data_IF_069915749463
#
_entry.id   IF_069915749463
#
_cell.length_a   1.000
_cell.length_b   1.000
_cell.length_c   1.000
_cell.angle_alpha   90.00
_cell.angle_beta   90.00
_cell.angle_gamma   90.00
#
_symmetry.space_group_name_H-M   'P 1'
#
loop_
_entity.id
_entity.type
_entity.pdbx_description
1 polymer ?
#
# COMPACT_ATOMS: atom_id res chain seq x y z
N UNK A 1 26.63 1.34 -3.43
CA UNK A 1 26.72 1.56 -4.69
C UNK A 1 27.88 0.68 -4.99
N UNK A 2 29.10 1.19 -4.74
CA UNK A 2 30.97 0.72 -4.50
C UNK A 2 30.63 -0.58 -4.01
N UNK A 3 30.32 -0.86 -2.62
CA UNK A 3 30.17 -2.34 -2.10
C UNK A 3 30.00 -3.18 -2.71
N UNK A 4 28.60 -3.36 -3.27
CA UNK A 4 28.26 -4.21 -4.43
C UNK A 4 29.45 -4.33 -5.86
N UNK A 5 29.70 -3.60 -6.17
CA UNK A 5 30.85 -3.45 -7.60
C UNK A 5 31.62 -4.28 -7.00
N UNK A 6 32.43 -3.52 -5.71
CA UNK A 6 34.13 -4.22 -5.10
C UNK A 6 33.83 -5.69 -5.03
N UNK A 7 32.33 -5.68 -4.16
CA UNK A 7 31.89 -7.95 -3.66
C UNK A 7 31.81 -8.39 -4.99
N UNK A 8 31.63 -8.06 -6.53
CA UNK A 8 31.33 -8.66 -7.40
C UNK A 8 32.58 -8.99 -7.93
N UNK A 9 33.08 -7.82 -7.91
CA UNK A 9 34.99 -7.85 -8.73
C UNK A 9 35.70 -8.57 -8.16
N UNK A 10 35.59 -8.79 -6.80
CA UNK A 10 36.42 -9.70 -5.84
C UNK A 10 35.87 -11.09 -6.08
N UNK A 11 35.07 -11.31 -6.02
CA UNK A 11 34.23 -12.54 -6.59
C UNK A 11 34.63 -13.22 -7.81
N UNK A 12 34.86 -12.70 -8.64
CA UNK A 12 35.43 -12.63 -10.29
C UNK A 12 36.84 -13.01 -9.94
N UNK A 13 37.40 -11.74 -9.23
CA UNK A 13 39.30 -12.34 -9.61
C UNK A 13 39.56 -13.63 -8.67
N UNK A 14 38.44 -13.65 -7.33
CA UNK A 14 38.89 -14.86 -7.01
C UNK A 14 39.00 -16.37 -7.44
N UNK A 15 37.31 -16.43 -8.64
CA UNK A 15 36.98 -17.36 -9.68
C UNK A 15 38.54 -17.53 -10.61
N UNK A 16 38.86 -16.71 -11.37
CA UNK A 16 39.72 -16.69 -11.68
C UNK A 16 41.05 -16.76 -11.19
N UNK A 17 41.82 -16.79 -9.77
CA UNK A 17 42.93 -16.93 -9.34
C UNK A 17 42.01 -18.88 -8.94
N UNK A 18 41.28 -19.09 -8.54
CA UNK A 18 41.13 -20.32 -8.29
C UNK A 18 41.11 -21.20 -9.37
N UNK A 19 40.75 -20.60 -11.00
CA UNK A 19 41.39 -21.59 -12.15
C UNK A 19 42.44 -21.72 -12.44
N UNK A 20 43.19 -21.12 -12.75
CA UNK A 20 44.73 -20.70 -12.32
C UNK A 20 45.44 -21.66 -11.59
N UNK A 21 45.12 -21.88 -10.25
CA UNK A 21 46.06 -22.35 -9.21
C UNK A 21 45.33 -23.91 -9.75
N UNK A 22 44.18 -24.48 -10.03
CA UNK A 22 43.69 -25.74 -10.65
C UNK A 22 44.71 -26.30 -11.76
N UNK A 23 44.73 -25.16 -12.26
CA UNK A 23 45.60 -25.79 -13.72
C UNK A 23 47.45 -25.96 -13.37
N UNK A 24 47.82 -25.66 -12.48
CA UNK A 24 49.17 -25.60 -11.94
C UNK A 24 49.14 -26.28 -10.95
N UNK A 25 47.87 -27.10 -10.34
CA UNK A 25 47.99 -28.30 -9.52
C UNK A 25 48.82 -29.61 -10.15
N UNK A 26 49.19 -30.37 -9.44
CA UNK A 26 49.83 -31.60 -9.71
C UNK A 26 48.60 -32.66 -9.44
N UNK A 27 47.58 -32.42 -8.76
CA UNK A 27 46.42 -32.81 -9.23
C UNK A 27 45.87 -34.05 -10.48
N UNK A 28 45.09 -35.09 -10.52
CA UNK A 28 44.78 -36.10 -11.31
C UNK A 28 44.07 -35.30 -12.26
N UNK A 29 43.87 -35.68 -13.37
CA UNK A 29 43.24 -34.87 -14.67
C UNK A 29 41.50 -34.84 -13.86
N UNK A 30 41.17 -36.22 -13.73
CA UNK A 30 39.66 -36.35 -12.72
C UNK A 30 39.18 -35.54 -11.22
N UNK A 31 40.50 -35.24 -11.22
CA UNK A 31 40.74 -34.30 -10.01
C UNK A 31 40.20 -32.64 -10.28
N UNK A 32 41.29 -32.54 -11.38
CA UNK A 32 41.04 -31.42 -11.99
C UNK A 32 40.01 -30.85 -12.67
N UNK A 33 38.99 -31.90 -13.72
CA UNK A 33 38.11 -31.81 -14.59
C UNK A 33 36.83 -31.52 -13.36
N UNK A 34 36.91 -32.85 -11.93
CA UNK A 34 35.73 -31.83 -10.94
C UNK A 34 35.89 -30.88 -10.00
N UNK A 35 37.21 -30.26 -10.38
CA UNK A 35 37.75 -28.62 -8.89
C UNK A 35 37.24 -27.87 -10.28
N UNK A 36 37.32 -27.86 -11.39
CA UNK A 36 36.72 -26.75 -12.06
C UNK A 36 35.53 -26.61 -12.77
N UNK A 37 34.67 -27.56 -12.63
CA UNK A 37 33.12 -28.27 -12.60
C UNK A 37 33.12 -27.29 -11.74
N UNK A 38 33.25 -27.44 -10.36
CA UNK A 38 32.95 -26.81 -9.24
C UNK A 38 33.03 -25.33 -9.30
N UNK A 39 34.09 -24.68 -9.90
CA UNK A 39 34.65 -23.41 -9.78
C UNK A 39 33.46 -22.63 -10.83
N UNK A 40 33.25 -23.88 -11.81
CA UNK A 40 32.28 -22.80 -12.98
C UNK A 40 30.73 -22.94 -12.25
N UNK A 41 29.92 -23.97 -11.86
CA UNK A 41 29.01 -23.20 -11.26
C UNK A 41 28.93 -22.36 -9.96
N UNK A 42 29.94 -22.93 -8.83
CA UNK A 42 30.07 -21.33 -8.28
C UNK A 42 30.03 -19.79 -9.01
N UNK A 43 30.97 -19.99 -9.94
CA UNK A 43 30.54 -18.64 -10.78
C UNK A 43 29.52 -18.77 -11.65
N UNK A 44 28.82 -19.20 -12.24
CA UNK A 44 27.36 -19.42 -12.72
C UNK A 44 26.38 -18.75 -11.64
N UNK A 45 26.56 -19.22 -10.23
CA UNK A 45 25.80 -19.24 -9.34
C UNK A 45 25.73 -17.45 -8.90
N UNK A 46 27.08 -16.81 -8.80
CA UNK A 46 27.61 -15.34 -8.19
C UNK A 46 27.11 -14.94 -9.41
N UNK A 47 27.35 -15.13 -10.55
CA UNK A 47 26.93 -14.31 -11.97
C UNK A 47 25.26 -13.85 -12.01
N UNK A 48 24.25 -15.35 -11.39
CA UNK A 48 22.91 -15.15 -11.32
C UNK A 48 22.96 -14.27 -10.49
N UNK A 49 23.65 -14.76 -8.70
CA UNK A 49 22.97 -13.92 -7.67
C UNK A 49 23.37 -11.86 -8.09
N UNK A 50 24.42 -12.07 -9.08
CA UNK A 50 24.38 -10.60 -9.47
C UNK A 50 23.55 -10.00 -10.20
N UNK A 51 23.00 -10.57 -11.38
CA UNK A 51 22.23 -10.18 -11.69
C UNK A 51 21.09 -9.68 -11.89
N UNK A 52 20.17 -10.23 -10.58
CA UNK A 52 19.47 -10.78 -9.80
C UNK A 52 19.27 -9.71 -8.78
N UNK A 53 20.42 -9.14 -8.15
CA UNK A 53 21.31 -8.17 -6.88
C UNK A 53 20.44 -6.91 -8.05
N UNK A 54 20.93 -6.84 -9.05
CA UNK A 54 21.12 -5.45 -9.99
C UNK A 54 19.19 -5.37 -10.54
N UNK A 55 18.99 -6.52 -10.68
CA UNK A 55 17.36 -6.04 -11.40
C UNK A 55 16.60 -5.67 -9.96
N UNK A 56 16.55 -6.25 -9.01
CA UNK A 56 15.70 -5.97 -7.43
C UNK A 56 16.11 -4.58 -7.43
N UNK A 57 17.69 -3.98 -7.36
CA UNK A 57 18.24 -3.24 -6.80
C UNK A 57 18.27 -1.34 -7.48
N UNK A 58 17.96 -2.07 -8.86
CA UNK A 58 18.25 -0.70 -10.33
C UNK A 58 16.45 -0.67 -10.89
N UNK A 59 16.52 -1.96 -11.38
CA UNK A 59 15.19 -2.19 -12.85
C UNK A 59 14.02 -2.26 -11.87
N UNK A 60 13.68 -3.31 -10.63
CA UNK A 60 12.24 -3.63 -10.04
C UNK A 60 12.08 -2.18 -9.30
N UNK A 61 10.79 -2.28 -9.56
CA UNK A 61 9.93 -0.70 -9.01
C UNK A 61 8.52 -0.85 -8.77
N UNK A 62 7.95 -1.97 -7.93
CA UNK A 62 7.08 -2.33 -7.20
C UNK A 62 6.85 -2.36 -5.84
N UNK A 63 5.78 -1.47 -5.24
CA UNK A 63 5.94 -1.92 -3.82
C UNK A 63 5.94 -2.79 -3.47
N UNK A 64 5.29 -3.57 -1.99
CA UNK A 64 5.24 -5.12 -1.49
C UNK A 64 3.52 -5.16 -0.73
N UNK A 65 3.16 -3.90 -0.78
CA UNK A 65 1.62 -3.44 -0.29
C UNK A 65 2.12 -3.55 1.62
N UNK A 66 3.29 -4.36 1.88
CA UNK A 66 3.40 -4.43 3.78
C UNK A 66 4.40 -2.98 3.81
N UNK A 67 4.83 -2.83 3.25
CA UNK A 67 5.86 -2.04 3.74
C UNK A 67 7.73 -2.92 4.25
N UNK A 68 7.35 -3.83 4.27
CA UNK A 68 8.49 -5.06 4.62
C UNK A 68 9.84 -5.09 3.80
N UNK A 69 9.82 -4.88 2.72
CA UNK A 69 11.48 -5.55 1.98
C UNK A 69 11.74 -3.72 1.35
N UNK A 70 13.24 -4.32 1.20
CA UNK A 70 13.70 -2.81 0.74
C UNK A 70 13.25 -2.05 -1.24
N UNK A 71 12.53 -3.18 -1.77
CA UNK A 71 12.43 -2.59 -2.70
C UNK A 71 10.73 -1.54 -2.43
N UNK A 72 10.14 -1.73 -1.43
CA UNK A 72 9.06 -0.75 -1.07
C UNK A 72 9.77 0.14 -0.71
N UNK A 73 10.85 0.84 0.17
CA UNK A 73 11.76 1.52 0.37
C UNK A 73 12.18 2.45 -1.08
N UNK A 74 12.39 1.45 -2.13
CA UNK A 74 13.18 2.43 -2.67
C UNK A 74 11.78 2.97 -4.00
N UNK A 75 10.84 2.30 -3.89
CA UNK A 75 9.44 2.28 -4.44
C UNK A 75 9.12 3.83 -3.85
N UNK A 76 9.01 4.14 -2.68
CA UNK A 76 8.32 4.88 -1.91
C UNK A 76 9.37 6.39 -1.70
N UNK A 77 10.73 6.03 -2.56
CA UNK A 77 11.84 7.45 -2.55
C UNK A 77 11.12 7.20 -4.07
N UNK A 78 10.88 6.86 -5.16
CA UNK A 78 10.85 7.11 -6.27
C UNK A 78 9.44 8.17 -6.40
N UNK A 79 8.11 7.35 -5.80
CA UNK A 79 7.06 7.46 -6.43
C UNK A 79 6.49 8.61 -5.22
N UNK A 80 6.75 8.47 -4.49
CA UNK A 80 6.08 9.37 -3.59
C UNK A 80 6.98 10.48 -2.54
N UNK A 81 6.00 11.54 -3.19
CA UNK A 81 6.04 12.95 -2.88
C UNK A 81 5.54 13.84 -1.56
N UNK A 82 5.84 14.02 -0.55
CA UNK A 82 4.85 14.92 0.59
C UNK A 82 4.84 16.35 0.16
N UNK A 83 3.99 16.53 0.58
CA UNK A 83 3.78 18.23 0.91
C UNK A 83 4.02 18.64 2.05
N UNK A 84 4.03 20.27 2.03
CA UNK A 84 4.56 20.66 3.88
C UNK A 84 3.80 19.81 4.82
N UNK A 85 2.29 19.73 4.34
CA UNK A 85 1.75 18.96 5.51
C UNK A 85 1.96 17.07 5.85
N UNK A 86 2.97 16.85 5.21
CA UNK A 86 3.32 15.81 5.24
C UNK A 86 2.12 14.61 4.32
N UNK A 87 1.51 15.21 3.60
CA UNK A 87 0.40 14.29 2.62
C UNK A 87 1.17 13.84 1.62
N UNK A 88 1.00 12.97 0.73
CA UNK A 88 1.27 12.41 -0.71
C UNK A 88 0.77 13.65 -1.25
N UNK A 89 0.18 14.57 -1.58
CA UNK A 89 -0.42 15.70 -2.62
C UNK A 89 0.37 16.95 -3.00
N UNK A 90 0.20 17.47 -3.85
CA UNK A 90 0.43 19.48 -3.87
C UNK A 90 0.31 19.94 -2.47
N UNK A 91 1.01 20.65 -2.28
CA UNK A 91 1.12 22.14 -1.18
C UNK A 91 -0.59 22.41 -1.62
N UNK A 92 -1.09 22.39 0.26
CA UNK A 92 -2.09 22.92 0.57
C UNK A 92 -2.14 24.52 0.78
N UNK A 93 -3.36 24.96 -0.10
CA UNK A 93 -3.47 26.42 0.32
C UNK A 93 -4.43 26.72 1.04
N UNK A 94 -4.40 27.70 2.36
CA UNK A 94 -5.14 27.91 3.54
C UNK A 94 -6.47 28.20 2.74
N UNK A 95 -5.54 29.95 2.23
CA UNK A 95 -7.04 30.29 1.63
C UNK A 95 -7.75 29.95 0.54
N UNK A 96 -8.88 30.01 1.10
CA UNK A 96 -10.51 29.00 -0.26
C UNK A 96 -10.59 30.49 -1.07
N UNK A 97 -10.40 29.78 -2.01
CA UNK A 97 -11.00 31.25 -3.50
C UNK A 97 -12.39 30.76 -3.90
N UNK A 98 -13.04 32.63 -4.11
CA UNK A 98 -14.32 32.55 -3.93
C UNK A 98 -15.00 31.53 -5.50
N UNK A 99 -15.50 31.09 -5.00
CA UNK A 99 -16.90 29.87 -5.87
C UNK A 99 -15.79 28.93 -6.70
N UNK A 100 -14.88 28.35 -5.46
CA UNK A 100 -14.83 26.76 -5.16
C UNK A 100 -14.51 26.33 -4.09
N UNK A 101 -15.08 25.00 -4.82
CA UNK A 101 -15.61 24.24 -3.55
C UNK A 101 -14.09 23.31 -3.41
N UNK A 102 -14.34 22.82 -1.70
CA UNK A 102 -13.23 21.62 -1.43
C UNK A 102 -13.45 20.78 -0.69
N UNK A 103 -13.11 19.52 -1.94
CA UNK A 103 -13.21 18.52 -1.13
C UNK A 103 -11.97 17.96 -0.08
N UNK A 104 -12.26 17.69 0.94
CA UNK A 104 -11.01 16.84 1.55
C UNK A 104 -11.67 14.89 1.64
N UNK A 105 -10.27 14.35 0.98
CA UNK A 105 -10.61 12.97 1.30
C UNK A 105 -9.73 12.27 2.18
N UNK A 106 -10.59 11.29 2.75
CA UNK A 106 -9.48 10.84 4.27
C UNK A 106 -9.89 9.15 4.31
N UNK A 107 -8.45 8.44 4.52
CA UNK A 107 -8.21 7.42 4.08
C UNK A 107 -6.86 7.30 4.60
N UNK A 108 -6.99 5.23 4.41
CA UNK A 108 -5.62 4.94 4.80
C UNK A 108 -4.63 4.83 3.53
N UNK A 109 -3.99 3.53 2.99
CA UNK A 109 -2.92 3.37 2.72
C UNK A 109 -3.76 3.76 0.43
N UNK A 110 -5.13 3.27 0.79
CA UNK A 110 -5.90 3.22 -0.38
C UNK A 110 -5.92 4.78 -0.87
N UNK A 111 -6.52 5.67 0.24
CA UNK A 111 -6.56 7.12 -0.34
C UNK A 111 -4.96 7.45 -1.08
N UNK A 112 -3.85 7.34 0.27
CA UNK A 112 -2.64 7.30 0.01
C UNK A 112 -2.38 7.17 -1.43
N UNK A 113 -2.70 6.02 -1.98
CA UNK A 113 -2.46 5.44 -3.57
C UNK A 113 -1.54 4.42 -3.50
N UNK A 114 -1.48 3.69 -2.25
CA UNK A 114 -0.17 2.26 -1.96
C UNK A 114 -0.27 2.05 -3.25
N UNK A 115 1.04 1.68 -3.97
CA UNK A 115 1.65 0.61 -5.25
C UNK A 115 1.16 1.50 -6.42
N UNK A 116 0.43 3.11 -6.47
CA UNK A 116 0.49 3.78 -7.66
C UNK A 116 1.00 4.55 -7.82
N UNK A 117 2.40 4.71 -8.57
CA UNK A 117 3.61 4.97 -9.32
C UNK A 117 3.20 6.67 -9.61
N UNK A 118 1.92 6.67 -10.08
CA UNK A 118 1.85 8.09 -11.08
C UNK A 118 0.64 8.92 -9.58
N UNK A 119 0.76 9.63 -8.64
CA UNK A 119 0.23 10.27 -8.47
C UNK A 119 -1.18 10.52 -8.54
N UNK A 120 -1.09 11.01 -10.29
CA UNK A 120 -2.46 11.48 -11.04
C UNK A 120 -3.20 10.50 -11.86
N UNK A 121 -2.66 9.12 -10.95
CA UNK A 121 -3.80 8.00 -11.22
C UNK A 121 -4.77 7.51 -9.90
N UNK A 122 -4.31 8.17 -8.88
CA UNK A 122 -5.14 8.08 -7.72
C UNK A 122 -6.90 8.46 -7.82
N UNK A 123 -7.81 7.96 -7.43
CA UNK A 123 -9.06 8.28 -7.27
C UNK A 123 -9.39 9.43 -7.33
N UNK A 124 -8.66 10.47 -6.34
CA UNK A 124 -9.10 11.45 -5.63
C UNK A 124 -8.19 12.92 -6.77
N UNK A 125 -7.68 12.49 -7.31
CA UNK A 125 -6.97 13.69 -8.99
C UNK A 125 -7.69 13.04 -9.73
N UNK A 126 -8.14 11.88 -10.21
CA UNK A 126 -8.55 11.47 -11.01
C UNK A 126 -10.07 12.05 -11.24
N UNK A 127 -10.58 12.26 -10.00
CA UNK A 127 -11.82 12.85 -9.35
C UNK A 127 -11.41 14.43 -9.49
N UNK A 128 -10.98 15.53 -9.00
CA UNK A 128 -10.83 16.42 -9.62
C UNK A 128 -10.31 16.62 -10.82
N UNK A 129 -9.61 16.08 -11.60
CA UNK A 129 -9.61 16.62 -12.79
C UNK A 129 -10.58 16.13 -13.71
N UNK A 130 -11.34 14.81 -13.05
CA UNK A 130 -13.31 14.58 -14.19
C UNK A 130 -14.25 16.07 -13.98
N UNK A 131 -14.45 16.59 -12.47
CA UNK A 131 -14.81 17.73 -12.03
C UNK A 131 -14.59 18.97 -13.14
N UNK A 132 -12.97 19.25 -12.96
CA UNK A 132 -12.61 20.21 -13.51
C UNK A 132 -13.04 20.20 -15.48
N UNK A 133 -12.71 19.06 -15.59
CA UNK A 133 -13.11 18.80 -17.22
C UNK A 133 -14.64 19.05 -17.52
N UNK A 134 -15.32 18.95 -16.53
CA UNK A 134 -16.79 19.20 -16.33
C UNK A 134 -17.13 20.46 -16.30
N UNK A 135 -16.22 21.56 -15.65
CA UNK A 135 -16.09 22.99 -15.80
C UNK A 135 -16.46 23.40 -13.76
N UNK A 136 -16.47 22.31 -13.39
CA UNK A 136 -16.85 22.89 -11.96
C UNK A 136 -15.22 23.90 -11.45
N UNK A 137 -15.27 24.65 -10.68
CA UNK A 137 -14.29 25.06 -9.75
C UNK A 137 -13.87 24.14 -8.52
N UNK A 138 -13.36 23.23 -8.55
CA UNK A 138 -12.94 22.62 -7.24
C UNK A 138 -11.45 22.45 -6.88
N UNK A 139 -10.81 22.30 -5.55
CA UNK A 139 -9.74 21.61 -4.89
C UNK A 139 -10.55 20.58 -4.73
N UNK A 140 -9.14 18.91 -5.00
CA UNK A 140 -9.44 18.46 -3.75
C UNK A 140 -8.30 17.60 -3.26
N UNK A 141 -8.19 17.77 -2.23
CA UNK A 141 -7.28 17.62 -1.21
C UNK A 141 -7.07 16.12 -0.38
N UNK A 142 -6.23 15.61 -0.67
CA UNK A 142 -6.04 13.95 -0.16
C UNK A 142 -5.27 13.72 0.96
N UNK A 143 -5.91 13.34 2.16
CA UNK A 143 -5.43 13.24 3.39
C UNK A 143 -5.04 11.67 3.69
N UNK A 144 -4.74 10.83 2.95
CA UNK A 144 -4.38 9.55 2.90
C UNK A 144 -3.38 9.05 3.57
N UNK A 145 -3.07 8.28 4.56
CA UNK A 145 -2.45 7.96 5.69
C UNK A 145 -1.85 6.31 5.78
N UNK A 146 -0.89 5.73 5.02
CA UNK A 146 -0.83 4.07 5.31
C UNK A 146 -0.92 3.97 6.56
N UNK A 147 -1.74 2.70 7.07
CA UNK A 147 -1.42 2.13 8.70
C UNK A 147 -2.58 3.33 9.23
N UNK A 148 -3.11 3.81 9.06
CA UNK A 148 -4.10 4.57 9.89
C UNK A 148 -5.68 3.44 9.61
N UNK A 149 -6.45 4.06 11.23
CA UNK A 149 -7.71 3.23 10.96
C UNK A 149 -8.48 4.87 11.40
N UNK A 150 -9.69 4.25 11.74
CA UNK A 150 -10.96 5.44 11.47
C UNK A 150 -10.01 7.05 12.39
N UNK A 151 -9.73 6.50 13.47
CA UNK A 151 -9.23 7.59 14.77
C UNK A 151 -7.85 8.26 14.04
N UNK A 152 -7.42 7.57 13.60
CA UNK A 152 -5.92 8.16 12.78
C UNK A 152 -6.91 8.64 11.74
N UNK A 153 -7.18 8.56 10.68
CA UNK A 153 -8.08 9.44 9.62
C UNK A 153 -8.91 10.21 10.37
N UNK A 154 -9.79 10.62 11.18
CA UNK A 154 -9.99 11.70 11.88
C UNK A 154 -9.36 12.17 12.56
N UNK A 155 -8.45 12.04 13.17
CA UNK A 155 -7.62 13.01 13.48
C UNK A 155 -6.46 14.00 12.77
N UNK A 156 -6.34 13.02 10.94
CA UNK A 156 -5.76 13.98 10.16
C UNK A 156 -6.55 15.30 9.64
N UNK A 157 -7.69 14.57 9.54
CA UNK A 157 -9.49 15.52 9.60
C UNK A 157 -9.11 16.96 10.49
N UNK A 158 -8.95 16.67 11.44
CA UNK A 158 -8.95 17.69 12.36
C UNK A 158 -7.43 18.79 12.39
N UNK A 159 -6.48 18.33 11.82
CA UNK A 159 -5.38 19.00 12.35
C UNK A 159 -5.52 19.77 10.91
N UNK A 160 -6.69 20.06 9.60
CA UNK A 160 -6.80 20.88 8.96
C UNK A 160 -7.78 20.94 8.47
N UNK A 161 -8.53 20.46 9.00
CA UNK A 161 -10.20 21.12 9.00
C UNK A 161 -10.15 22.72 9.08
N UNK A 162 -9.15 23.62 8.78
CA UNK A 162 -9.33 24.88 8.68
C UNK A 162 -8.66 25.37 7.42
N UNK A 163 -8.57 24.53 6.30
CA UNK A 163 -8.79 24.11 5.26
C UNK A 163 -10.47 24.18 4.45
N UNK A 164 -11.36 24.25 5.13
CA UNK A 164 -12.61 24.72 4.88
C UNK A 164 -12.78 23.72 3.91
N UNK A 165 -13.38 22.37 4.14
CA UNK A 165 -13.70 21.79 3.06
C UNK A 165 -15.44 21.39 2.86
N UNK A 166 -15.96 21.81 2.08
CA UNK A 166 -17.21 21.84 1.38
C UNK A 166 -17.73 20.45 1.75
N UNK A 167 -17.24 18.91 1.09
CA UNK A 167 -17.43 17.48 0.73
C UNK A 167 -16.34 17.09 1.95
N UNK A 168 -16.45 16.47 2.35
CA UNK A 168 -15.53 15.02 2.60
C UNK A 168 -16.11 13.80 1.99
N UNK A 169 -14.99 13.19 1.05
CA UNK A 169 -15.19 11.88 0.86
C UNK A 169 -14.46 11.27 2.19
N UNK A 170 -15.21 9.90 2.59
CA UNK A 170 -14.40 8.98 3.20
C UNK A 170 -14.02 7.72 2.93
N UNK A 171 -12.64 7.02 2.44
CA UNK A 171 -12.29 6.31 1.75
C UNK A 171 -12.27 4.99 3.05
N UNK A 172 -13.30 4.01 3.26
CA UNK A 172 -13.28 3.39 4.44
C UNK A 172 -12.68 1.76 3.89
N UNK A 173 -12.14 1.05 4.35
CA UNK A 173 -11.25 0.16 4.41
C UNK A 173 -11.86 -0.87 5.15
N UNK A 174 -11.87 -2.34 5.50
CA UNK A 174 -12.33 -3.12 6.23
C UNK A 174 -11.19 -3.29 7.49
N UNK A 175 -9.72 -2.83 7.15
CA UNK A 175 -9.07 -3.19 8.36
C UNK A 175 -9.16 -1.69 9.04
N UNK A 176 -9.94 -0.65 8.83
CA UNK A 176 -10.22 0.56 9.78
C UNK A 176 -10.40 0.26 11.49
N UNK A 177 -11.39 -0.97 11.44
CA UNK A 177 -11.84 -1.39 12.86
C UNK A 177 -10.57 -1.62 13.75
N UNK A 178 -10.59 -0.74 14.59
CA UNK A 178 -9.40 -1.25 15.64
C UNK A 178 -9.42 -1.57 16.82
N UNK A 179 -8.76 -2.71 18.13
CA UNK A 179 -9.42 -2.47 19.23
C UNK A 179 -8.77 -1.13 20.08
N UNK A 180 -9.40 -0.98 20.77
CA UNK A 180 -9.13 0.95 21.49
C UNK A 180 -7.26 0.62 22.13
N UNK A 181 -7.03 -0.26 22.25
CA UNK A 181 -5.71 -0.03 22.33
C UNK A 181 -4.47 -0.62 21.37
N UNK A 182 -5.10 -0.04 20.28
CA UNK A 182 -3.84 -0.24 19.10
C UNK A 182 -3.83 1.12 18.32
N UNK A 183 -4.90 2.45 18.55
CA UNK A 183 -4.29 3.44 17.72
C UNK A 183 -4.03 4.20 17.43
N UNK A 184 -2.30 3.67 17.98
CA UNK A 184 -0.76 4.31 17.34
C UNK A 184 -0.19 4.41 16.22
N UNK A 185 -0.72 3.69 15.04
CA UNK A 185 -0.28 4.01 13.99
C UNK A 185 1.24 3.15 13.63
N UNK A 186 1.31 2.30 14.79
CA UNK A 186 2.17 1.57 14.49
C UNK A 186 2.15 0.47 13.56
N UNK A 187 3.03 0.12 12.73
CA UNK A 187 2.81 -1.22 11.82
C UNK A 187 2.63 -2.47 12.68
N UNK A 188 1.80 -3.38 12.33
CA UNK A 188 1.08 -4.12 13.23
C UNK A 188 2.20 -5.22 13.67
N UNK A 189 3.29 -4.93 12.28
CA UNK A 189 4.72 -6.21 11.92
C UNK A 189 5.77 -5.13 12.21
N UNK A 190 6.54 -4.86 13.22
CA UNK A 190 7.55 -4.32 13.34
C UNK A 190 8.30 -5.74 12.74
N UNK A 191 9.45 -5.43 12.15
CA UNK A 191 10.66 -6.37 11.49
C UNK A 191 11.26 -7.02 12.74
N UNK A 192 10.64 -7.76 13.09
CA UNK A 192 10.77 -8.67 14.33
C UNK A 192 12.45 -8.91 14.36
N UNK A 193 12.69 -8.68 15.89
CA UNK A 193 14.19 -8.95 16.13
C UNK A 193 14.51 -10.80 16.95
N UNK A 194 13.57 -11.23 16.01
CA UNK A 194 13.59 -13.28 16.21
C UNK A 194 14.80 -13.43 14.79
N UNK A 195 14.67 -12.74 14.03
CA UNK A 195 15.53 -12.90 12.97
C UNK A 195 17.23 -13.00 13.15
N UNK A 196 17.61 -14.35 12.78
CA UNK A 196 18.76 -14.95 13.38
C UNK A 196 19.69 -13.37 12.30
N UNK A 197 21.17 -13.32 13.30
CA UNK A 197 21.54 -11.85 13.12
C UNK A 197 22.33 -12.09 11.50
N UNK A 198 22.55 -13.58 11.38
CA UNK A 198 22.97 -13.64 10.07
C UNK A 198 22.02 -12.90 8.98
N UNK A 199 20.86 -13.13 8.77
CA UNK A 199 19.85 -13.33 8.13
C UNK A 199 19.45 -11.78 8.10
N UNK A 200 19.66 -11.35 8.86
CA UNK A 200 19.58 -9.48 8.82
C UNK A 200 20.52 -8.81 8.30
N UNK A 201 21.49 -8.87 8.74
CA UNK A 201 22.68 -9.08 8.18
C UNK A 201 22.66 -8.88 6.25
N UNK A 202 22.43 -9.96 5.63
CA UNK A 202 22.33 -9.83 4.28
C UNK A 202 20.42 -9.63 3.79
N UNK A 203 19.92 -9.14 4.50
CA UNK A 203 18.93 -8.64 4.24
C UNK A 203 18.59 -7.26 4.26
N UNK A 204 19.54 -6.61 4.66
CA UNK A 204 19.85 -5.39 4.87
C UNK A 204 20.83 -4.82 3.86
N UNK A 205 21.83 -5.85 3.47
CA UNK A 205 22.81 -5.26 2.04
C UNK A 205 22.04 -5.39 1.06
N UNK A 206 21.60 -6.92 0.75
CA UNK A 206 21.01 -7.44 -0.68
C UNK A 206 19.60 -7.10 -0.78
N UNK A 207 19.49 -6.49 -1.70
CA UNK A 207 17.90 -6.19 -2.41
C UNK A 207 17.49 -7.73 -3.03
N UNK A 208 17.93 -8.35 -3.58
CA UNK A 208 17.52 -9.68 -3.80
C UNK A 208 17.31 -10.63 -3.30
N UNK A 209 18.53 -10.68 -1.75
CA UNK A 209 18.47 -11.47 -0.81
C UNK A 209 16.75 -11.27 0.25
N UNK A 210 17.20 -10.27 0.63
CA UNK A 210 16.08 -9.58 1.36
C UNK A 210 14.49 -10.17 0.45
N UNK A 211 14.38 -9.79 -1.06
CA UNK A 211 13.21 -9.68 -1.64
C UNK A 211 13.24 -11.58 -1.35
N UNK A 212 13.67 -12.58 -1.84
CA UNK A 212 13.63 -14.03 -1.54
C UNK A 212 13.27 -14.43 -0.51
N UNK A 213 14.33 -14.48 0.88
CA UNK A 213 14.12 -14.45 2.20
C UNK A 213 12.75 -14.29 2.66
N UNK A 214 12.00 -13.00 2.48
CA UNK A 214 10.77 -13.01 2.90
C UNK A 214 9.26 -13.50 2.00
N UNK A 215 9.57 -13.27 0.76
CA UNK A 215 9.01 -14.37 -0.64
C UNK A 215 8.90 -15.65 0.31
N UNK A 216 9.93 -16.39 0.52
CA UNK A 216 10.27 -17.56 0.93
C UNK A 216 9.77 -18.22 2.39
N UNK A 217 9.97 -17.20 3.37
CA UNK A 217 9.65 -16.88 4.27
C UNK A 217 8.02 -17.70 5.17
N UNK A 218 7.55 -18.54 5.19
CA UNK A 218 6.68 -18.66 6.19
C UNK A 218 5.62 -17.54 7.05
N UNK A 219 6.37 -16.81 7.54
CA UNK A 219 5.67 -16.09 8.47
C UNK A 219 5.05 -14.91 7.13
N UNK A 220 5.68 -14.54 5.76
CA UNK A 220 4.76 -13.63 5.10
C UNK A 220 3.64 -14.46 4.79
N UNK A 221 3.46 -15.65 4.60
CA UNK A 221 2.60 -16.19 4.64
C UNK A 221 1.47 -15.69 5.15
N UNK A 222 1.84 -16.53 6.49
CA UNK A 222 0.76 -16.83 7.74
C UNK A 222 0.44 -14.92 8.18
N UNK A 223 1.43 -14.12 8.13
CA UNK A 223 1.26 -12.75 8.52
C UNK A 223 0.24 -12.32 7.74
N UNK A 224 0.05 -12.06 6.61
CA UNK A 224 -1.00 -11.94 5.48
C UNK A 224 -2.56 -12.82 5.69
N UNK A 225 -2.03 -14.26 6.25
CA UNK A 225 -3.51 -15.02 6.92
C UNK A 225 -4.08 -14.34 7.94
N UNK A 226 -3.34 -13.91 8.50
CA UNK A 226 -3.38 -13.52 9.73
C UNK A 226 -4.01 -11.98 10.20
N UNK A 227 -3.80 -11.03 9.74
CA UNK A 227 -4.43 -9.82 8.76
C UNK A 227 -5.71 -9.76 8.54
N UNK A 228 -6.00 -11.09 7.40
CA UNK A 228 -6.91 -11.24 6.80
C UNK A 228 -8.56 -11.64 7.92
N UNK A 229 -7.84 -13.12 8.70
CA UNK A 229 -8.55 -12.99 10.06
C UNK A 229 -8.65 -11.89 10.97
N UNK A 230 -7.73 -11.28 11.45
CA UNK A 230 -7.73 -10.47 12.27
C UNK A 230 -8.67 -9.36 12.48
N UNK A 231 -8.76 -8.93 11.09
CA UNK A 231 -9.31 -7.51 10.62
C UNK A 231 -11.12 -8.01 10.68
N UNK A 232 -11.49 -8.96 10.16
CA UNK A 232 -12.64 -9.41 9.86
C UNK A 232 -12.98 -10.54 11.23
N UNK A 233 -12.06 -10.56 12.10
CA UNK A 233 -12.56 -11.01 13.81
C UNK A 233 -12.82 -9.48 14.44
N UNK A 234 -12.39 -8.65 13.68
CA UNK A 234 -12.81 -7.39 15.22
C UNK A 234 -14.47 -6.82 14.58
N UNK A 235 -14.94 -7.71 13.27
CA UNK A 235 -16.32 -6.88 12.95
C UNK A 235 -17.39 -8.16 13.84
N UNK A 236 -16.76 -9.06 14.42
CA UNK A 236 -17.46 -10.14 15.11
C UNK A 236 -17.32 -9.90 16.73
N UNK A 237 -16.37 -8.89 17.00
CA UNK A 237 -16.47 -8.60 18.54
C UNK A 237 -17.22 -7.20 18.60
N UNK A 238 -18.84 -7.79 19.16
CA UNK A 238 -19.63 -6.62 19.64
C UNK A 238 -19.08 -5.57 20.06
N UNK A 239 -18.18 -5.61 20.99
CA UNK A 239 -17.66 -4.24 22.14
C UNK A 239 -16.71 -3.72 21.32
N UNK A 240 -15.91 -4.26 20.03
CA UNK A 240 -15.18 -3.47 19.24
C UNK A 240 -15.87 -2.41 18.07
N UNK A 241 -16.76 -3.34 17.36
CA UNK A 241 -17.90 -3.06 16.57
C UNK A 241 -18.71 -1.85 17.04
N UNK A 242 -18.94 -1.96 18.18
CA UNK A 242 -20.18 -0.86 18.70
C UNK A 242 -19.43 0.50 19.08
N UNK A 243 -18.05 0.20 19.06
CA UNK A 243 -17.26 1.23 19.68
C UNK A 243 -16.59 2.18 18.17
N UNK A 244 -16.44 1.05 17.38
CA UNK A 244 -15.80 1.83 16.32
C UNK A 244 -16.75 2.52 15.43
N UNK A 245 -18.08 1.84 15.21
CA UNK A 245 -19.78 2.53 15.38
C UNK A 245 -19.96 3.87 15.98
N UNK A 246 -19.30 3.97 17.19
CA UNK A 246 -19.59 5.46 18.10
C UNK A 246 -18.89 6.03 17.38
N UNK A 247 -17.85 6.08 17.23
CA UNK A 247 -16.87 6.93 16.49
C UNK A 247 -16.77 7.93 15.30
N UNK A 248 -17.56 7.00 14.31
CA UNK A 248 -17.84 7.47 13.04
C UNK A 248 -19.16 8.04 13.38
N UNK A 249 -20.36 8.08 14.15
CA UNK A 249 -21.91 8.06 14.10
C UNK A 249 -21.39 9.67 14.72
N UNK A 250 -20.27 9.92 16.06
CA UNK A 250 -20.17 11.20 16.38
C UNK A 250 -19.22 12.04 15.57
N UNK A 251 -18.64 11.31 14.41
CA UNK A 251 -17.98 11.98 13.40
C UNK A 251 -18.51 12.56 12.49
N UNK A 252 -19.54 12.08 11.80
CA UNK A 252 -20.66 12.03 10.82
C UNK A 252 -21.54 13.08 11.64
N UNK A 253 -22.17 12.89 13.23
CA UNK A 253 -22.48 14.11 13.68
C UNK A 253 -21.82 15.66 13.49
N UNK A 254 -20.63 15.57 13.39
CA UNK A 254 -19.79 16.67 13.92
C UNK A 254 -19.72 17.27 12.38
N UNK A 255 -19.43 16.77 11.45
CA UNK A 255 -19.86 17.10 9.64
C UNK A 255 -20.88 17.28 9.71
N UNK A 256 -22.00 16.84 9.87
CA UNK A 256 -23.29 17.44 9.46
C UNK A 256 -23.93 19.28 10.14
N UNK A 257 -22.85 19.04 11.57
CA UNK A 257 -22.94 20.13 12.37
C UNK A 257 -22.59 21.52 11.52
N UNK A 258 -21.15 21.09 10.78
CA UNK A 258 -20.57 22.02 10.20
C UNK A 258 -21.06 22.02 8.50
N UNK A 259 -22.04 21.55 8.10
CA UNK A 259 -22.88 21.68 6.96
C UNK A 259 -22.00 21.10 6.04
N UNK A 260 -21.04 20.02 6.25
CA UNK A 260 -20.22 18.91 5.66
C UNK A 260 -21.46 17.90 4.89
N UNK A 261 -20.77 18.25 3.39
CA UNK A 261 -21.67 16.39 2.43
C UNK A 261 -20.80 15.40 2.81
N UNK A 262 -21.09 14.06 3.29
CA UNK A 262 -20.35 13.48 3.25
C UNK A 262 -20.48 12.00 2.68
N UNK A 263 -19.45 11.76 1.62
CA UNK A 263 -19.72 10.62 0.65
C UNK A 263 -18.40 9.77 0.98
N UNK A 264 -19.13 8.12 1.36
CA UNK A 264 -18.54 7.36 1.96
C UNK A 264 -18.12 6.46 0.95
N UNK A 265 -16.98 6.04 0.59
CA UNK A 265 -16.67 5.30 -0.97
C UNK A 265 -15.90 3.78 0.14
N UNK A 266 -16.26 2.31 0.12
CA UNK A 266 -15.81 1.11 0.52
C UNK A 266 -15.56 0.36 -0.18
N UNK A 267 -14.07 0.05 -0.34
CA UNK A 267 -13.49 -0.87 -0.84
C UNK A 267 -13.14 -2.19 -0.52
N UNK A 268 -13.18 -3.41 -1.40
CA UNK A 268 -13.73 -4.69 -0.99
C UNK A 268 -12.08 -5.10 -0.54
N UNK A 269 -11.93 -6.05 0.29
CA UNK A 269 -10.64 -6.94 0.29
C UNK A 269 -9.74 -7.33 -1.10
N UNK A 270 -9.85 -6.68 -1.46
CA UNK A 270 -9.17 -7.63 -3.04
C UNK A 270 -8.78 -8.77 -3.57
N UNK A 271 -7.81 -9.04 -2.20
CA UNK A 271 -6.68 -10.59 -1.98
C UNK A 271 -8.15 -11.83 -1.64
N UNK A 272 -9.16 -11.39 -1.55
CA UNK A 272 -9.98 -12.46 -1.09
C UNK A 272 -11.40 -12.60 -2.01
N UNK A 273 -11.58 -11.18 -2.90
CA UNK A 273 -12.46 -11.16 -4.04
C UNK A 273 -12.24 -12.51 -5.12
N UNK A 274 -14.08 -13.27 -4.53
CA UNK A 274 -14.25 -14.30 -5.79
C UNK A 274 -15.63 -14.77 -5.42
N UNK A 275 -16.12 -16.17 -5.53
CA UNK A 275 -17.41 -16.73 -5.04
C UNK A 275 -17.65 -16.34 -3.77
N UNK A 276 -16.75 -16.59 -2.79
CA UNK A 276 -16.58 -17.14 -1.46
C UNK A 276 -16.04 -15.99 -1.13
N UNK A 277 -16.65 -14.89 -1.14
CA UNK A 277 -15.83 -13.60 -0.64
C UNK A 277 -16.59 -13.15 0.87
N UNK A 278 -15.29 -13.59 2.02
CA UNK A 278 -15.89 -13.67 3.27
C UNK A 278 -16.25 -12.27 3.91
N UNK A 279 -16.25 -11.11 3.28
CA UNK A 279 -16.34 -9.98 4.05
C UNK A 279 -17.96 -9.09 3.38
N UNK A 280 -18.80 -9.87 2.70
CA UNK A 280 -20.06 -9.37 1.97
C UNK A 280 -21.17 -8.86 2.76
N UNK A 281 -20.76 -9.59 3.78
CA UNK A 281 -22.40 -9.05 5.40
C UNK A 281 -21.76 -7.96 5.76
N UNK A 282 -20.63 -7.87 5.99
CA UNK A 282 -19.76 -6.57 6.02
C UNK A 282 -19.88 -5.35 5.77
N UNK A 283 -19.70 -5.49 4.55
CA UNK A 283 -19.55 -4.42 3.68
C UNK A 283 -21.50 -4.00 3.78
N UNK A 284 -22.56 -4.63 3.22
CA UNK A 284 -24.06 -4.72 3.41
C UNK A 284 -24.14 -4.13 5.13
N UNK A 285 -23.26 -4.16 6.16
CA UNK A 285 -23.86 -3.73 7.39
C UNK A 285 -22.88 -2.11 7.45
N UNK A 286 -21.76 -2.15 7.40
CA UNK A 286 -21.35 -0.78 7.30
C UNK A 286 -21.97 0.29 5.94
N UNK A 287 -21.83 0.03 4.89
CA UNK A 287 -23.09 0.75 3.94
C UNK A 287 -24.27 1.27 4.75
N UNK A 288 -24.69 0.65 5.29
CA UNK A 288 -26.27 0.60 5.75
C UNK A 288 -26.13 1.44 6.79
N UNK A 289 -24.98 1.40 7.70
CA UNK A 289 -24.28 2.12 9.00
C UNK A 289 -24.02 3.54 8.31
N UNK A 290 -23.31 3.82 7.40
CA UNK A 290 -23.15 4.78 6.79
C UNK A 290 -24.07 5.60 6.49
N UNK A 291 -25.20 4.75 5.85
CA UNK A 291 -26.41 5.83 5.16
C UNK A 291 -27.31 6.29 5.81
N UNK A 292 -27.53 5.46 7.25
CA UNK A 292 -28.29 5.92 8.48
C UNK A 292 -27.75 6.68 9.40
N UNK A 293 -26.31 6.97 9.03
CA UNK A 293 -25.71 8.21 10.18
C UNK A 293 -25.91 9.47 8.93
N UNK A 294 -26.53 9.19 7.45
CA UNK A 294 -26.67 10.55 6.59
C UNK A 294 -25.69 10.88 5.85
N UNK A 295 -24.77 9.61 5.84
CA UNK A 295 -23.51 9.75 4.45
C UNK A 295 -24.03 9.34 3.47
N UNK A 296 -24.23 9.40 1.79
CA UNK A 296 -24.04 8.97 0.79
C UNK A 296 -22.82 8.46 0.66
N UNK A 297 -22.98 6.55 0.09
CA UNK A 297 -22.31 4.82 0.30
C UNK A 297 -22.44 4.68 -1.38
N UNK A 298 -21.12 4.68 -1.45
CA UNK A 298 -20.33 3.83 -2.94
C UNK A 298 -20.26 2.70 -2.48
N UNK A 299 -20.09 1.57 -2.52
CA UNK A 299 -19.67 0.16 -2.33
C UNK A 299 -18.79 -0.58 -3.61
N UNK A 300 -17.74 -0.53 -3.19
CA UNK A 300 -17.05 -1.06 -5.06
C UNK A 300 -17.26 -2.41 -5.03
N UNK A 301 -17.74 -3.33 -4.20
CA UNK A 301 -17.88 -4.68 -4.15
C UNK A 301 -18.73 -5.13 -4.98
N UNK A 302 -20.17 -3.83 -4.99
CA UNK A 302 -21.12 -4.11 -6.15
C UNK A 302 -20.99 -4.61 -7.53
N UNK A 303 -19.55 -3.96 -7.94
CA UNK A 303 -18.27 -3.09 -9.29
C UNK A 303 -17.42 -4.73 -9.43
N UNK A 304 -17.03 -5.39 -8.74
CA UNK A 304 -16.19 -6.04 -8.79
C UNK A 304 -16.48 -7.60 -8.29
N UNK A 305 -17.10 -7.65 -7.50
CA UNK A 305 -17.47 -9.03 -6.83
C UNK A 305 -17.50 -10.40 -8.03
N UNK A 306 -17.37 -9.45 -9.27
CA UNK A 306 -17.61 -11.02 -11.00
C UNK A 306 -16.02 -10.75 -10.98
N UNK A 307 -15.36 -10.16 -10.30
CA UNK A 307 -13.95 -10.23 -10.73
C UNK A 307 -12.48 -11.00 -10.56
N UNK A 308 -11.69 -11.31 -11.04
CA UNK A 308 -10.38 -11.91 -10.58
C UNK A 308 -9.69 -10.70 -9.81
N UNK A 309 -9.63 -10.85 -8.25
CA UNK A 309 -8.86 -10.32 -7.36
C UNK A 309 -7.74 -9.52 -8.23
N UNK A 310 -6.73 -11.02 -8.05
CA UNK A 310 -5.25 -10.46 -8.68
C UNK A 310 -5.07 -9.53 -10.19
N UNK A 311 -6.47 -9.62 -10.60
CA UNK A 311 -5.95 -8.25 -11.69
C UNK A 311 -6.46 -7.49 -11.19
N UNK A 312 -6.76 -7.16 -10.21
CA UNK A 312 -6.95 -5.77 -9.76
C UNK A 312 -6.03 -5.36 -8.59
N UNK A 313 -4.81 -5.78 -8.25
CA UNK A 313 -3.59 -5.45 -7.71
C UNK A 313 -2.76 -4.81 -8.09
N UNK A 314 -2.41 -3.43 -7.47
CA UNK A 314 -1.30 -2.45 -8.16
C UNK A 314 0.09 -3.59 -8.50
N UNK A 315 0.17 -4.31 -8.24
CA UNK A 315 1.57 -5.73 -8.34
C UNK A 315 1.21 -6.87 -7.89
N UNK A 316 2.04 -7.66 -8.97
CA UNK A 316 2.19 -9.19 -8.35
C UNK A 316 2.02 -9.47 -6.86
N UNK A 317 2.99 -8.78 -6.60
CA UNK A 317 2.85 -8.48 -4.71
C UNK A 317 2.15 -7.59 -4.01
N UNK A 318 1.61 -6.74 -3.89
CA UNK A 318 0.80 -4.97 -3.04
C UNK A 318 -0.65 -5.66 -3.90
N UNK A 319 -1.56 -5.94 -2.82
CA UNK A 319 -2.89 -6.36 -3.17
C UNK A 319 -4.16 -5.34 -3.11
N UNK A 320 -3.28 -3.43 -3.16
CA UNK A 320 -3.93 -2.38 -2.72
C UNK A 320 -4.50 -2.31 -4.37
N UNK A 321 -5.63 -1.44 -4.67
CA UNK A 321 -6.26 -1.14 -5.76
C UNK A 321 -4.87 -0.72 -6.76
N UNK A 322 -5.35 -1.38 -8.07
CA UNK A 322 -4.41 -0.86 -9.54
C UNK A 322 -5.28 0.54 -9.55
N UNK A 323 -4.67 1.12 -10.95
CA UNK A 323 -5.43 2.03 -11.39
C UNK A 323 -6.41 2.13 -12.09
N UNK A 324 -6.89 0.81 -12.54
CA UNK A 324 -8.24 0.67 -12.96
C UNK A 324 -9.30 0.84 -12.20
N UNK A 325 -8.98 0.08 -10.26
CA UNK A 325 -10.04 0.26 -9.49
C UNK A 325 -9.71 1.52 -9.45
N UNK A 326 -8.99 2.56 -9.18
CA UNK A 326 -8.96 3.99 -8.98
C UNK A 326 -9.28 5.17 -9.96
N UNK A 327 -9.57 4.06 -11.33
CA UNK A 327 -10.89 4.61 -11.97
C UNK A 327 -11.68 4.57 -11.64
N UNK A 328 -12.31 3.75 -11.40
CA UNK A 328 -13.76 3.00 -11.54
C UNK A 328 -14.32 3.78 -10.16
N UNK A 329 -13.23 4.13 -8.84
CA UNK A 329 -13.81 4.65 -7.64
C UNK A 329 -13.68 6.10 -7.87
N UNK A 330 -13.11 6.76 -9.12
CA UNK A 330 -13.32 8.27 -9.80
C UNK A 330 -14.42 8.17 -10.41
N UNK A 331 -14.94 7.24 -11.11
CA UNK A 331 -16.22 7.51 -12.19
C UNK A 331 -17.37 7.39 -11.19
N UNK A 332 -17.48 6.38 -9.89
CA UNK A 332 -18.21 6.72 -9.25
C UNK A 332 -18.67 7.57 -8.06
N UNK A 333 -17.64 8.20 -7.74
CA UNK A 333 -17.62 9.37 -6.53
C UNK A 333 -17.92 10.49 -7.77
N UNK A 334 -17.60 10.55 -9.05
CA UNK A 334 -18.03 12.17 -9.87
C UNK A 334 -19.57 11.75 -9.57
N UNK A 335 -20.35 10.52 -10.54
CA UNK A 335 -21.33 10.67 -10.31
C UNK A 335 -22.48 11.01 -8.77
N UNK A 336 -21.87 10.48 -8.03
CA UNK A 336 -22.31 10.80 -5.98
C UNK A 336 -22.20 12.28 -6.34
N UNK A 337 -20.69 12.89 -6.41
CA UNK A 337 -20.29 14.12 -6.11
C UNK A 337 -20.84 15.30 -6.78
N UNK A 338 -20.57 15.17 -8.17
CA UNK A 338 -21.38 16.32 -9.31
C UNK A 338 -23.00 16.90 -8.63
N UNK A 339 -24.02 15.83 -8.08
CA UNK A 339 -24.96 16.92 -8.20
C UNK A 339 -25.21 17.25 -6.41
N UNK A 340 -24.02 17.28 -5.87
CA UNK A 340 -24.05 18.27 -4.74
C UNK A 340 -23.20 19.53 -4.83
N UNK A 341 -22.52 20.04 -6.33
CA UNK A 341 -22.37 21.00 -6.79
C UNK A 341 -23.50 22.50 -7.19
N UNK A 342 -24.57 21.45 -6.75
CA UNK A 342 -25.95 22.39 -7.14
C UNK A 342 -26.49 23.38 -5.90
#
# INVERSE_FOLDING_TARGET
FSLYLVVNFVLFCLSLFFIYKIFKSKASERKKKLLLSLVFVFFVLVLAFSVFEAYFRYVYDESDGLGYLKVNSKWHQRHVIYNAYFYRDRDFTVEKKEGVKRIGVIGDSIAFGGGIKNVNDRFSNLLEKKLKDSGYKVEVYDLGKPGYDTEGEIAEYQKVKNLDFDIIIWEYFLNDVQPQEKSTGTPIIARNSQTANFVQFFSDKSYFFDFIFWRLSTRYQKTFEQLKTADLAQYEDQNILNHHKLIIADFLKELNLENKKVVVIIFPLLAFLGPDYPAGEIHNQMANFFEDNGAEVIDLLDYLKDKNGRDLWASQFDSHPNEFVHRLAADKLFDKVKPLFR
#
